data_IF_157778234707
#
_entry.id   IF_157778234707
#
_cell.length_a   1.000
_cell.length_b   1.000
_cell.length_c   1.000
_cell.angle_alpha   90.00
_cell.angle_beta   90.00
_cell.angle_gamma   90.00
#
_symmetry.space_group_name_H-M   'P 1'
#
loop_
_entity.id
_entity.type
_entity.pdbx_description
1 polymer ?
#
# COMPACT_ATOMS: atom_id res chain seq x y z
N UNK A 1 -28.09 -6.00 15.69
CA UNK A 1 -27.86 -5.65 14.03
C UNK A 1 -28.69 -5.34 13.75
N UNK A 2 -28.41 -3.99 12.67
CA UNK A 2 -29.09 -3.09 11.93
C UNK A 2 -29.46 -3.39 10.86
N UNK A 3 -30.59 -3.62 10.25
CA UNK A 3 -31.11 -3.05 8.80
C UNK A 3 -30.59 -2.30 7.99
N UNK A 4 -29.91 -2.32 7.07
CA UNK A 4 -29.63 -0.65 5.91
C UNK A 4 -31.03 -1.21 4.33
N UNK A 5 -31.19 0.04 4.33
CA UNK A 5 -32.19 -0.45 3.18
C UNK A 5 -32.93 -1.31 3.06
N UNK A 6 -33.14 -1.82 4.35
CA UNK A 6 -34.01 -3.01 4.60
C UNK A 6 -33.56 -4.52 4.68
N UNK A 7 -32.70 -4.25 4.33
CA UNK A 7 -31.58 -5.44 3.81
C UNK A 7 -30.16 -5.45 5.57
N UNK A 8 -30.25 -6.94 5.66
CA UNK A 8 -29.41 -7.63 6.85
C UNK A 8 -27.67 -8.17 5.88
N UNK A 9 -26.87 -7.01 5.71
CA UNK A 9 -25.64 -7.13 5.17
C UNK A 9 -24.78 -8.12 5.75
N UNK A 10 -25.02 -8.03 6.70
CA UNK A 10 -23.82 -8.97 7.53
C UNK A 10 -24.51 -10.67 6.80
N UNK A 11 -25.71 -10.90 7.24
CA UNK A 11 -26.35 -11.96 6.64
C UNK A 11 -26.49 -12.18 5.12
N UNK A 12 -26.23 -10.90 4.47
CA UNK A 12 -26.09 -11.62 3.21
C UNK A 12 -24.50 -12.23 3.06
N UNK A 13 -23.40 -11.34 3.42
CA UNK A 13 -21.93 -11.50 3.64
C UNK A 13 -21.72 -12.65 3.82
N UNK A 14 -22.56 -13.63 4.80
CA UNK A 14 -22.21 -14.71 5.57
C UNK A 14 -22.84 -15.76 4.88
N UNK A 15 -23.70 -15.71 4.15
CA UNK A 15 -24.83 -16.41 3.60
C UNK A 15 -24.51 -17.26 2.28
N UNK A 16 -23.66 -16.02 1.46
CA UNK A 16 -23.63 -15.86 -0.10
C UNK A 16 -22.01 -16.31 -0.50
N UNK A 17 -21.68 -17.56 -1.27
CA UNK A 17 -20.62 -17.81 -2.15
C UNK A 17 -19.54 -16.25 -2.78
N UNK A 18 -20.62 -15.34 -3.12
CA UNK A 18 -19.95 -14.14 -3.59
C UNK A 18 -18.67 -13.58 -3.04
N UNK A 19 -17.72 -13.16 -3.28
CA UNK A 19 -17.35 -11.95 -2.56
C UNK A 19 -17.21 -10.68 -1.90
N UNK A 20 -17.22 -10.57 -1.21
CA UNK A 20 -17.91 -9.35 -0.27
C UNK A 20 -17.05 -8.74 0.66
N UNK A 21 -16.93 -7.17 0.33
CA UNK A 21 -16.01 -6.38 0.40
C UNK A 21 -16.51 -5.74 1.90
N UNK A 22 -16.87 -6.15 2.80
CA UNK A 22 -18.19 -5.65 4.02
C UNK A 22 -17.66 -5.03 5.18
N UNK A 23 -15.91 -5.01 4.75
CA UNK A 23 -15.27 -3.97 5.86
C UNK A 23 -14.48 -2.90 5.10
N UNK A 24 -14.91 -2.67 4.00
CA UNK A 24 -13.91 -1.62 3.30
C UNK A 24 -15.09 -0.76 2.22
N UNK A 25 -15.15 0.60 2.30
CA UNK A 25 -15.77 1.93 1.44
C UNK A 25 -15.17 1.71 0.29
N UNK A 26 -14.44 0.35 -0.93
CA UNK A 26 -14.79 0.38 -2.23
C UNK A 26 -15.25 -0.34 -3.45
N UNK A 27 -15.20 0.04 -4.36
CA UNK A 27 -16.33 -0.85 -5.19
C UNK A 27 -17.96 -0.62 -5.14
N UNK A 28 -18.33 0.26 -4.77
CA UNK A 28 -19.94 0.89 -4.89
C UNK A 28 -20.44 0.08 -4.37
N UNK A 29 -20.62 -0.69 -3.01
CA UNK A 29 -21.32 -1.88 -2.15
C UNK A 29 -21.69 -0.89 -0.97
N UNK A 30 -23.07 -1.42 -0.98
CA UNK A 30 -23.58 -1.61 0.60
C UNK A 30 -22.34 -1.93 1.90
N UNK A 31 -21.60 -1.72 2.74
CA UNK A 31 -21.10 -2.05 3.46
C UNK A 31 -21.03 -1.45 4.81
N UNK A 32 -19.90 -2.18 6.24
CA UNK A 32 -20.07 -1.76 7.29
C UNK A 32 -19.75 0.25 7.05
N UNK A 33 -19.26 0.82 6.37
CA UNK A 33 -18.72 2.32 6.52
C UNK A 33 -20.23 3.07 6.11
N UNK A 34 -20.91 2.40 5.11
CA UNK A 34 -22.25 2.92 4.32
C UNK A 34 -23.26 3.17 6.23
N UNK A 35 -23.61 1.73 6.87
CA UNK A 35 -24.64 1.96 7.63
C UNK A 35 -24.21 2.96 9.03
N UNK A 36 -22.71 2.91 8.95
CA UNK A 36 -22.58 3.89 10.31
C UNK A 36 -22.54 5.74 9.08
N UNK A 37 -22.21 5.69 8.02
CA UNK A 37 -22.36 7.18 7.33
C UNK A 37 -24.26 7.10 7.82
N UNK A 38 -24.60 6.05 7.36
CA UNK A 38 -26.43 6.74 7.66
C UNK A 38 -26.95 7.02 8.86
N UNK A 39 -26.29 6.40 9.78
CA UNK A 39 -26.52 6.69 11.28
C UNK A 39 -26.52 8.24 11.47
N UNK A 40 -25.31 8.51 11.11
CA UNK A 40 -25.26 9.73 11.68
C UNK A 40 -23.55 9.86 12.43
N UNK A 41 -22.63 8.85 12.45
CA UNK A 41 -21.49 8.69 13.33
C UNK A 41 -20.54 9.41 12.43
N UNK A 42 -19.84 9.91 13.82
CA UNK A 42 -18.96 10.25 13.25
C UNK A 42 -17.40 9.61 12.68
N UNK A 43 -17.11 9.54 11.52
CA UNK A 43 -16.28 8.41 10.85
C UNK A 43 -15.30 9.62 10.35
N UNK A 44 -13.81 8.90 10.85
CA UNK A 44 -12.52 9.19 10.58
C UNK A 44 -12.32 8.83 9.17
N UNK A 45 -11.98 9.58 8.06
CA UNK A 45 -12.27 8.61 6.62
C UNK A 45 -10.59 9.12 6.20
N UNK A 46 -9.74 9.87 6.67
CA UNK A 46 -8.49 10.42 6.05
C UNK A 46 -7.68 9.48 5.98
N UNK A 47 -7.28 8.59 5.03
CA UNK A 47 -6.26 7.52 4.94
C UNK A 47 -4.75 8.05 5.18
N UNK A 48 -4.64 7.72 6.12
CA UNK A 48 -2.84 7.99 6.82
C UNK A 48 -1.84 7.03 6.62
N UNK A 49 -2.35 6.30 5.41
CA UNK A 49 -1.22 5.42 5.00
C UNK A 49 -0.37 5.63 4.12
N UNK A 50 1.02 4.79 3.44
CA UNK A 50 1.81 4.78 2.63
C UNK A 50 1.09 3.88 1.84
N UNK A 51 0.56 3.39 1.31
CA UNK A 51 -0.06 1.90 0.52
C UNK A 51 0.85 1.77 -0.98
N UNK A 52 1.59 1.73 -1.53
CA UNK A 52 2.11 1.61 -2.65
C UNK A 52 1.49 0.52 -3.65
N UNK A 53 0.76 0.67 -4.50
CA UNK A 53 0.40 0.07 -5.67
C UNK A 53 1.14 -1.07 -6.20
N UNK A 54 0.56 -2.42 -5.48
CA UNK A 54 1.01 -3.66 -5.89
C UNK A 54 1.41 -3.69 -7.34
N UNK A 55 1.02 -3.06 -8.19
CA UNK A 55 0.99 -3.12 -9.41
C UNK A 55 2.46 -2.94 -10.31
N UNK A 56 3.04 -2.45 -9.27
CA UNK A 56 4.35 -1.47 -9.66
C UNK A 56 5.96 -1.57 -8.81
N UNK A 57 7.11 -1.65 -9.31
CA UNK A 57 7.84 -1.37 -8.53
C UNK A 57 8.14 -0.03 -7.78
N UNK A 58 7.94 1.04 -8.45
CA UNK A 58 7.38 2.15 -7.80
C UNK A 58 6.56 2.13 -6.96
N UNK A 59 6.97 3.06 -5.78
CA UNK A 59 6.39 3.52 -4.29
C UNK A 59 5.03 4.64 -5.29
N UNK A 60 4.39 4.12 -5.69
CA UNK A 60 2.92 4.91 -6.14
C UNK A 60 1.48 4.57 -5.11
N UNK A 61 1.22 5.54 -4.42
CA UNK A 61 0.20 5.64 -3.26
C UNK A 61 -0.56 5.65 -3.69
N UNK A 62 -1.59 4.52 -3.40
CA UNK A 62 -2.87 4.10 -2.98
C UNK A 62 -3.22 4.63 -1.89
N UNK A 63 -4.80 5.34 -2.10
CA UNK A 63 -5.60 5.98 -0.88
C UNK A 63 -6.65 6.13 -1.19
N UNK A 64 -7.60 6.00 -0.21
CA UNK A 64 -9.15 6.20 -0.33
C UNK A 64 -9.66 7.40 -0.47
N UNK A 65 -10.00 8.06 -1.37
CA UNK A 65 -10.72 9.24 -1.44
C UNK A 65 -12.46 9.30 -1.30
N UNK A 66 -12.39 9.77 -0.31
CA UNK A 66 -14.14 10.36 0.34
C UNK A 66 -14.70 10.66 -0.74
N UNK A 67 -14.34 11.22 -1.87
CA UNK A 67 -15.70 12.00 -2.64
C UNK A 67 -15.94 10.84 -3.46
N UNK A 68 -15.03 9.90 -3.89
CA UNK A 68 -15.00 8.86 -5.03
C UNK A 68 -15.58 7.29 -4.16
N UNK A 69 -15.80 7.38 -2.49
CA UNK A 69 -15.75 5.87 -2.27
C UNK A 69 -14.86 5.02 -2.82
N UNK A 70 -13.58 5.13 -3.36
CA UNK A 70 -12.77 4.19 -3.56
C UNK A 70 -11.34 4.53 -3.92
N UNK A 71 -10.40 3.60 -3.42
CA UNK A 71 -9.02 3.76 -4.15
C UNK A 71 -8.48 4.64 -4.91
N UNK A 72 -7.84 5.21 -4.96
CA UNK A 72 -7.10 6.11 -5.89
C UNK A 72 -5.62 5.85 -6.13
N UNK A 73 -4.79 5.95 -6.98
CA UNK A 73 -3.46 6.15 -7.42
C UNK A 73 -3.28 7.62 -7.22
N UNK A 74 -2.31 8.14 -6.12
CA UNK A 74 -1.50 9.27 -6.19
C UNK A 74 -0.76 9.41 -8.16
N UNK A 75 -0.66 10.45 -8.60
CA UNK A 75 1.09 10.88 -9.53
C UNK A 75 1.94 10.27 -9.04
N UNK A 76 2.77 9.76 -9.61
CA UNK A 76 3.92 9.08 -9.45
C UNK A 76 5.47 10.11 -8.81
N UNK A 77 5.52 10.19 -7.55
CA UNK A 77 6.68 10.92 -7.68
C UNK A 77 7.63 10.72 -6.90
N UNK A 78 9.02 11.21 -7.45
CA UNK A 78 10.07 10.74 -7.46
C UNK A 78 10.71 11.02 -6.01
N UNK A 79 10.48 10.02 -4.98
CA UNK A 79 10.99 10.47 -3.70
C UNK A 79 11.67 8.84 -3.09
N UNK A 80 12.32 9.25 -1.79
CA UNK A 80 12.66 8.20 -0.93
C UNK A 80 12.17 7.85 -0.14
N UNK A 81 12.14 6.82 0.63
CA UNK A 81 11.21 6.44 1.76
C UNK A 81 12.44 5.75 2.78
N UNK A 82 11.60 5.96 4.08
CA UNK A 82 12.71 5.74 5.42
C UNK A 82 11.82 5.57 6.21
N UNK A 83 12.14 4.33 7.45
CA UNK A 83 11.53 4.54 8.55
C UNK A 83 12.92 5.08 9.58
N UNK A 84 12.26 6.04 10.38
CA UNK A 84 13.24 6.57 11.14
C UNK A 84 12.21 6.92 12.66
N UNK A 85 12.87 6.07 13.29
CA UNK A 85 12.63 5.57 14.93
C UNK A 85 10.84 5.95 15.05
N UNK A 86 10.57 4.59 14.35
CA UNK A 86 8.41 4.77 14.83
C UNK A 86 7.57 5.76 13.53
N UNK A 87 8.81 6.40 12.68
CA UNK A 87 7.60 7.21 11.65
C UNK A 87 8.55 6.49 10.04
N UNK A 88 7.13 6.53 9.50
CA UNK A 88 7.57 6.44 7.56
C UNK A 88 7.27 7.88 7.42
N UNK A 89 8.33 7.64 6.56
CA UNK A 89 8.83 9.28 5.85
C UNK A 89 8.95 9.06 4.26
N UNK A 90 8.45 10.05 3.43
CA UNK A 90 8.57 10.38 2.14
C UNK A 90 9.41 11.63 1.62
N UNK A 91 10.46 11.69 1.17
CA UNK A 91 11.47 12.82 1.35
C UNK A 91 11.53 12.65 0.07
N UNK A 92 11.22 13.90 -0.88
CA UNK A 92 11.33 14.80 -2.04
C UNK A 92 12.42 15.92 -2.52
N UNK A 93 12.65 16.30 -3.43
CA UNK A 93 12.97 17.22 -4.06
C UNK A 93 12.39 18.37 -4.53
N UNK A 94 12.32 19.27 -4.32
CA UNK A 94 10.75 20.00 -4.89
C UNK A 94 11.55 21.10 -5.89
N UNK A 95 12.73 21.21 -6.07
CA UNK A 95 13.47 22.15 -7.07
C UNK A 95 14.54 23.41 -6.02
N UNK A 96 14.14 22.98 -4.56
CA UNK A 96 14.82 24.56 -3.80
C UNK A 96 15.50 23.48 -2.44
N UNK A 97 14.01 22.74 -2.00
CA UNK A 97 14.41 21.97 -0.60
C UNK A 97 14.17 20.54 -0.67
N UNK A 98 14.72 19.83 0.19
CA UNK A 98 14.00 18.69 0.84
C UNK A 98 12.73 19.13 1.01
N UNK A 99 11.22 18.01 0.87
CA UNK A 99 10.28 18.03 1.32
C UNK A 99 9.86 16.54 2.12
N UNK A 100 9.61 16.72 3.18
CA UNK A 100 9.40 15.52 3.57
C UNK A 100 7.93 15.46 4.21
N UNK A 101 7.31 13.99 4.19
CA UNK A 101 5.90 13.65 4.35
C UNK A 101 5.78 12.50 5.09
N UNK A 102 5.25 12.87 6.13
CA UNK A 102 5.00 11.55 7.27
C UNK A 102 3.80 10.77 6.72
N UNK A 103 4.10 9.32 7.18
CA UNK A 103 2.88 8.50 7.25
C UNK A 103 2.85 7.63 8.46
N UNK A 104 1.37 7.23 8.87
CA UNK A 104 1.50 6.65 10.57
C UNK A 104 2.00 5.12 9.28
N UNK A 105 1.51 4.68 8.72
CA UNK A 105 2.28 3.54 8.35
C UNK A 105 2.68 3.25 7.10
N UNK A 106 3.03 1.95 6.35
CA UNK A 106 3.34 1.78 5.07
C UNK A 106 2.62 0.48 4.61
N UNK A 107 2.04 0.06 3.80
CA UNK A 107 1.73 -1.69 3.28
C UNK A 107 2.31 -1.86 2.49
N UNK A 108 3.46 -2.86 2.65
CA UNK A 108 4.34 -3.14 1.41
C UNK A 108 3.73 -4.86 0.67
N UNK A 109 2.65 -4.69 0.73
CA UNK A 109 2.06 -5.74 0.19
C UNK A 109 2.06 -6.62 -1.23
N UNK A 110 2.21 -7.61 -1.37
CA UNK A 110 2.81 -8.48 -2.37
C UNK A 110 4.37 -8.21 -2.67
N UNK A 111 4.79 -7.44 -1.96
CA UNK A 111 6.32 -7.05 -2.17
C UNK A 111 7.12 -8.69 -1.32
N UNK A 112 8.05 -9.18 -1.92
CA UNK A 112 8.99 -10.25 -0.87
C UNK A 112 10.28 -9.40 -0.88
N UNK A 113 9.67 -8.82 0.35
CA UNK A 113 11.03 -7.69 1.25
C UNK A 113 12.03 -9.17 1.90
N UNK A 114 13.25 -8.61 1.42
CA UNK A 114 14.40 -8.85 2.22
C UNK A 114 15.15 -8.07 3.75
N UNK A 115 15.02 -8.52 4.56
CA UNK A 115 14.93 -7.65 5.91
C UNK A 115 16.50 -8.40 6.18
N UNK A 116 17.37 -7.03 6.33
CA UNK A 116 18.93 -7.01 6.50
C UNK A 116 19.01 -6.12 7.59
N UNK A 117 18.14 -5.16 8.22
CA UNK A 117 18.21 -4.32 9.35
C UNK A 117 18.26 -4.38 10.99
N UNK A 118 18.51 -4.22 11.62
CA UNK A 118 18.39 -3.91 12.92
C UNK A 118 16.74 -2.99 13.21
N UNK A 119 15.95 -3.90 13.82
CA UNK A 119 14.52 -3.70 13.84
C UNK A 119 14.22 -1.80 15.09
N UNK A 120 15.11 -2.76 16.71
CA UNK A 120 14.84 -1.62 17.22
C UNK A 120 15.30 -0.02 17.03
N UNK A 121 14.87 0.58 17.07
CA UNK A 121 15.33 2.13 16.82
C UNK A 121 16.37 2.23 15.47
N UNK A 122 16.22 1.99 14.62
CA UNK A 122 17.01 1.96 13.12
C UNK A 122 16.56 2.99 12.19
N UNK A 123 17.16 3.68 11.61
CA UNK A 123 17.11 4.39 10.57
C UNK A 123 17.32 3.56 9.26
N UNK A 124 16.09 3.35 7.85
CA UNK A 124 16.66 2.81 7.04
C UNK A 124 15.50 3.66 5.98
N UNK A 125 16.29 3.24 4.86
CA UNK A 125 15.43 3.35 3.42
C UNK A 125 14.90 2.05 3.41
N UNK A 126 13.92 2.18 2.88
CA UNK A 126 12.93 1.49 2.32
C UNK A 126 12.51 1.04 0.51
N UNK A 127 13.08 0.14 0.34
CA UNK A 127 12.93 -0.21 -1.61
C UNK A 127 11.89 -1.00 -1.26
N UNK A 128 12.19 -1.17 -2.75
CA UNK A 128 10.88 -2.06 -3.22
C UNK A 128 10.81 -3.73 -3.06
N UNK A 129 11.89 -4.01 -2.62
CA UNK A 129 12.35 -5.66 -2.45
C UNK A 129 13.19 -5.69 -0.98
N UNK A 130 13.66 -4.73 -0.44
CA UNK A 130 14.44 -5.21 0.46
C UNK A 130 14.44 -3.60 1.40
N UNK A 131 15.01 -3.55 3.09
CA UNK A 131 14.90 -2.89 3.38
C UNK A 131 16.58 -2.48 3.99
N UNK A 132 17.09 -0.93 3.58
CA UNK A 132 18.83 -0.90 3.95
C UNK A 132 18.94 0.05 4.79
N UNK A 133 19.98 0.02 5.76
CA UNK A 133 20.45 0.48 6.67
C UNK A 133 21.07 2.48 5.70
N UNK A 134 20.16 3.35 6.48
CA UNK A 134 21.12 4.40 5.51
C UNK A 134 19.91 5.64 6.44
N UNK A 135 20.86 6.85 6.96
CA UNK A 135 20.67 7.77 7.11
C UNK A 135 19.78 8.83 6.80
N UNK A 136 18.80 9.76 7.19
CA UNK A 136 18.17 10.63 6.31
C UNK A 136 19.15 11.49 5.90
N UNK A 137 18.42 11.44 4.07
CA UNK A 137 19.52 12.54 3.35
C UNK A 137 18.97 13.93 3.82
N UNK A 138 20.19 14.86 4.19
CA UNK A 138 20.43 16.19 4.72
C UNK A 138 20.40 16.86 3.19
N UNK A 139 20.78 16.52 2.02
CA UNK A 139 21.05 17.61 0.90
C UNK A 139 20.23 16.92 -0.53
N UNK A 140 20.13 17.46 -1.57
CA UNK A 140 19.94 16.90 -2.60
C UNK A 140 20.64 15.67 -3.12
N UNK A 141 22.10 16.00 -3.08
CA UNK A 141 23.15 14.78 -3.27
C UNK A 141 22.79 13.93 -2.61
N UNK A 142 22.85 13.79 -1.53
CA UNK A 142 22.59 12.58 -0.52
C UNK A 142 20.91 12.06 -1.03
N UNK A 143 20.54 12.41 -1.52
CA UNK A 143 18.59 12.03 -1.65
C UNK A 143 19.09 10.63 -2.75
N UNK A 144 20.43 10.81 -4.23
CA UNK A 144 20.71 9.86 -4.84
C UNK A 144 19.29 10.03 -5.74
N UNK A 145 19.00 11.18 -6.45
CA UNK A 145 17.70 10.99 -7.29
C UNK A 145 18.27 10.02 -8.63
N UNK A 146 19.47 10.40 -8.65
CA UNK A 146 19.36 9.46 -10.17
C UNK A 146 19.09 7.58 -10.23
N UNK A 147 19.31 7.15 -9.25
CA UNK A 147 19.51 5.43 -8.48
C UNK A 147 18.02 4.94 -8.45
N UNK A 148 16.89 6.32 -8.23
CA UNK A 148 15.76 5.79 -8.01
C UNK A 148 15.35 4.88 -9.31
N UNK A 149 14.25 3.96 -9.04
CA UNK A 149 14.19 3.26 -10.32
C UNK A 149 15.14 2.34 -11.17
N UNK A 150 16.76 2.24 -10.48
CA UNK A 150 17.30 1.26 -10.66
C UNK A 150 17.09 0.16 -10.39
N UNK A 151 17.35 -1.26 -11.36
CA UNK A 151 16.94 -2.49 -10.86
C UNK A 151 16.70 -3.03 -9.30
N UNK A 152 15.61 -2.97 -9.22
CA UNK A 152 15.02 -3.80 -8.05
C UNK A 152 14.91 -5.49 -8.31
N UNK A 153 15.11 -6.05 -7.69
CA UNK A 153 14.67 -7.47 -7.48
C UNK A 153 13.23 -7.80 -7.12
N UNK A 154 12.10 -6.90 -7.27
CA UNK A 154 10.89 -6.90 -7.30
C UNK A 154 10.47 -7.86 -8.74
N UNK A 155 10.83 -6.95 -9.59
CA UNK A 155 10.51 -7.71 -11.16
C UNK A 155 11.00 -9.06 -11.33
N UNK A 156 11.95 -9.58 -11.19
CA UNK A 156 12.46 -11.20 -10.98
C UNK A 156 11.63 -11.82 -9.91
N UNK A 157 11.43 -11.14 -8.86
CA UNK A 157 10.39 -11.82 -7.90
C UNK A 157 8.81 -12.38 -8.50
N UNK A 158 8.62 -11.24 -9.25
CA UNK A 158 7.06 -11.10 -9.80
C UNK A 158 6.86 -12.10 -11.16
N UNK A 159 8.15 -12.10 -11.56
CA UNK A 159 8.33 -12.95 -13.03
C UNK A 159 8.33 -14.39 -12.19
N UNK A 160 8.94 -14.50 -12.06
CA UNK A 160 9.35 -16.13 -10.96
C UNK A 160 8.10 -16.65 -10.82
N UNK A 161 7.32 -15.95 -9.61
CA UNK A 161 6.34 -16.10 -8.88
C UNK A 161 4.69 -16.32 -10.32
N UNK A 162 4.93 -15.42 -11.23
CA UNK A 162 4.05 -15.56 -12.61
C UNK A 162 4.39 -17.33 -13.30
N UNK A 163 5.58 -17.37 -13.73
CA UNK A 163 5.97 -18.62 -14.10
C UNK A 163 5.76 -19.83 -13.41
N UNK A 164 5.86 -19.65 -12.17
CA UNK A 164 6.20 -20.83 -11.27
C UNK A 164 4.02 -21.05 -10.92
N UNK A 165 3.18 -20.25 -10.90
CA UNK A 165 2.13 -20.46 -11.08
C UNK A 165 0.88 -21.28 -12.10
N UNK A 166 1.94 -20.84 -13.50
CA UNK A 166 1.86 -20.99 -14.99
C UNK A 166 2.45 -22.91 -15.06
N UNK A 167 3.17 -23.05 -14.52
CA UNK A 167 3.86 -24.29 -14.30
C UNK A 167 2.88 -25.21 -13.59
N UNK A 168 2.67 -24.95 -12.33
CA UNK A 168 1.66 -26.15 -11.62
C UNK A 168 0.41 -25.62 -11.90
N UNK A 169 -0.22 -24.97 -13.05
CA UNK A 169 -1.55 -25.15 -13.16
C UNK A 169 -1.14 -26.01 -14.46
N UNK A 170 -0.30 -26.06 -15.05
CA UNK A 170 0.13 -27.65 -16.58
C UNK A 170 0.31 -28.87 -15.44
N UNK A 171 0.56 -28.73 -14.63
CA UNK A 171 1.08 -29.91 -13.92
C UNK A 171 -0.15 -30.58 -13.63
N UNK A 172 -1.06 -29.99 -12.68
CA UNK A 172 -2.17 -29.83 -12.30
C UNK A 172 -3.42 -30.69 -13.05
N UNK A 173 -3.20 -30.32 -14.43
CA UNK A 173 -4.16 -30.53 -15.34
C UNK A 173 -3.62 -31.77 -16.22
N UNK A 174 -2.57 -32.38 -16.26
CA UNK A 174 -1.97 -33.52 -16.36
C UNK A 174 -1.73 -34.71 -15.15
N UNK A 175 -2.63 -34.70 -14.10
CA UNK A 175 -2.84 -35.48 -13.44
C UNK A 175 -4.22 -35.23 -13.04
#
# INVERSE_FOLDING_TARGET
MKSFKGRVLYKEAFTTDKIFVFDEDCNGHDNVHSIFREDGARIYEKDLSMNPSVFSAKFIRAFYDVSKHDFVNETYKKARYYWNNGNVLRIEWNGSKLVQTEFAYIHLQMRKMRVKVSVQDACFEILPDRFVEQELPKNRSELHLLTIGWPYLYWIDKYKKRVTRKWKKIVRKTI
#
